data_IF_305117743355
#
_entry.id   IF_305117743355
#
_cell.length_a   1.000
_cell.length_b   1.000
_cell.length_c   1.000
_cell.angle_alpha   90.00
_cell.angle_beta   90.00
_cell.angle_gamma   90.00
#
_symmetry.space_group_name_H-M   'P 1'
#
loop_
_entity.id
_entity.type
_entity.pdbx_description
1 polymer ?
#
# COMPACT_ATOMS: atom_id res chain seq x y z
N UNK A 1 0.49 -18.99 -4.47
CA UNK A 1 1.70 -19.01 -4.97
C UNK A 1 1.54 -19.60 -6.58
N UNK A 2 0.24 -19.45 -6.77
CA UNK A 2 -0.15 -19.92 -8.21
C UNK A 2 0.12 -18.87 -8.84
N UNK A 3 0.35 -17.58 -8.86
CA UNK A 3 -0.01 -16.95 -9.88
C UNK A 3 1.50 -16.03 -10.57
N UNK A 4 2.66 -16.79 -10.10
CA UNK A 4 3.94 -16.05 -10.17
C UNK A 4 4.27 -17.01 -11.62
N UNK A 5 4.81 -16.98 -12.40
CA UNK A 5 5.08 -17.59 -13.88
C UNK A 5 6.11 -18.37 -13.00
N UNK A 6 6.95 -19.92 -13.16
CA UNK A 6 7.36 -20.82 -12.36
C UNK A 6 8.63 -20.80 -12.79
N UNK A 7 8.61 -20.45 -14.72
CA UNK A 7 9.56 -20.33 -15.47
C UNK A 7 10.45 -19.38 -15.35
N UNK A 8 10.15 -18.26 -14.79
CA UNK A 8 10.77 -17.08 -13.98
C UNK A 8 12.09 -17.46 -13.37
N UNK A 9 11.44 -18.34 -11.96
CA UNK A 9 12.69 -18.94 -11.20
C UNK A 9 13.48 -19.72 -11.75
N UNK A 10 12.86 -20.96 -12.86
CA UNK A 10 13.90 -21.71 -13.24
C UNK A 10 15.40 -20.61 -13.77
N UNK A 11 14.84 -19.86 -14.76
CA UNK A 11 15.81 -18.89 -15.54
C UNK A 11 16.47 -18.23 -14.62
N UNK A 12 15.57 -17.31 -13.63
CA UNK A 12 16.57 -16.88 -12.41
C UNK A 12 17.47 -17.45 -11.79
N UNK A 13 17.37 -18.99 -11.43
CA UNK A 13 18.67 -20.12 -10.70
C UNK A 13 19.77 -20.19 -11.56
N UNK A 14 18.86 -20.29 -13.10
CA UNK A 14 20.44 -20.50 -14.32
C UNK A 14 21.53 -19.04 -14.42
N UNK A 15 20.58 -18.14 -13.77
CA UNK A 15 21.99 -16.65 -13.54
C UNK A 15 22.20 -16.61 -12.61
N UNK A 16 21.90 -17.49 -11.35
CA UNK A 16 22.98 -17.59 -10.38
C UNK A 16 22.31 -16.43 -9.24
N UNK A 17 20.70 -16.31 -9.18
CA UNK A 17 20.41 -15.44 -8.08
C UNK A 17 19.66 -16.04 -7.03
N UNK A 18 20.21 -15.29 -5.68
CA UNK A 18 19.82 -15.63 -4.84
C UNK A 18 18.60 -15.87 -4.47
N UNK A 19 18.06 -16.37 -3.49
CA UNK A 19 16.64 -17.08 -3.21
C UNK A 19 15.70 -15.66 -2.76
N UNK A 20 16.59 -14.74 -2.19
CA UNK A 20 16.15 -13.08 -1.54
C UNK A 20 16.36 -12.11 -2.52
N UNK A 21 16.95 -12.13 -3.26
CA UNK A 21 16.90 -11.51 -5.14
C UNK A 21 15.76 -12.06 -6.10
N UNK A 22 15.33 -13.66 -6.07
CA UNK A 22 14.51 -13.42 -6.64
C UNK A 22 13.71 -13.09 -5.80
N UNK A 23 12.91 -13.33 -4.48
CA UNK A 23 11.51 -12.58 -3.99
C UNK A 23 11.48 -11.18 -4.47
N UNK A 24 11.92 -10.24 -3.89
CA UNK A 24 11.93 -9.17 -4.20
C UNK A 24 11.89 -8.81 -5.78
N UNK A 25 12.44 -9.70 -7.01
CA UNK A 25 12.56 -9.13 -8.19
C UNK A 25 11.70 -9.71 -8.96
N UNK A 26 11.24 -10.95 -8.91
CA UNK A 26 10.31 -12.10 -8.87
C UNK A 26 8.95 -11.70 -8.41
N UNK A 27 8.64 -12.17 -6.49
CA UNK A 27 8.01 -12.70 -6.62
C UNK A 27 7.31 -11.10 -6.45
N UNK A 28 7.59 -10.50 -5.43
CA UNK A 28 7.35 -9.32 -4.98
C UNK A 28 6.18 -7.93 -5.96
N UNK A 29 6.88 -8.43 -6.97
CA UNK A 29 6.35 -7.12 -8.23
C UNK A 29 5.32 -8.28 -8.75
N UNK A 30 5.39 -9.26 -9.05
CA UNK A 30 4.17 -10.27 -9.39
C UNK A 30 2.70 -9.73 -8.88
N UNK A 31 2.77 -10.00 -7.71
CA UNK A 31 2.15 -9.82 -6.89
C UNK A 31 1.50 -8.47 -6.26
N UNK A 32 2.16 -7.58 -6.88
CA UNK A 32 1.79 -6.31 -6.47
C UNK A 32 0.69 -5.66 -6.63
N UNK A 33 0.07 -5.70 -7.27
CA UNK A 33 -1.27 -5.91 -7.96
C UNK A 33 -2.68 -5.97 -6.94
N UNK A 34 -2.49 -7.56 -6.33
CA UNK A 34 -3.13 -8.12 -5.40
C UNK A 34 -2.87 -7.34 -4.15
N UNK A 35 -1.35 -7.26 -3.64
CA UNK A 35 -1.32 -6.68 -2.60
C UNK A 35 -1.83 -4.82 -2.53
N UNK A 36 -1.35 -4.35 -3.23
CA UNK A 36 -2.04 -3.18 -3.23
C UNK A 36 -3.36 -3.06 -3.04
N UNK A 37 -3.98 -4.02 -3.57
CA UNK A 37 -5.68 -4.49 -3.41
C UNK A 37 -6.25 -4.16 -1.20
N UNK A 38 -4.69 -5.45 -1.21
CA UNK A 38 -5.03 -5.70 0.50
C UNK A 38 -4.78 -4.79 1.19
N UNK A 39 -3.76 -4.03 0.93
CA UNK A 39 -3.09 -3.37 1.14
C UNK A 39 -4.84 -2.06 1.88
N UNK A 40 -4.96 -1.66 0.64
CA UNK A 40 -6.32 -1.21 0.18
C UNK A 40 -7.59 -1.28 1.48
N UNK A 41 -7.85 -2.59 1.23
CA UNK A 41 -8.58 -2.98 2.04
C UNK A 41 -8.42 -3.16 3.59
N UNK A 42 -7.36 -3.32 3.86
CA UNK A 42 -7.05 -3.42 4.93
C UNK A 42 -6.85 -1.86 6.15
N UNK A 43 -6.47 -1.16 5.11
CA UNK A 43 -6.72 0.51 5.63
C UNK A 43 -7.73 1.09 5.67
N UNK A 44 -8.91 0.62 4.85
CA UNK A 44 -10.00 0.79 5.13
C UNK A 44 -10.89 0.25 5.93
N UNK A 45 -10.68 -0.77 6.43
CA UNK A 45 -11.22 -1.57 7.73
C UNK A 45 -10.74 -1.11 9.39
N UNK A 46 -9.39 -0.86 8.95
CA UNK A 46 -8.91 -0.23 10.20
C UNK A 46 -9.44 0.96 10.42
N UNK A 47 -9.56 2.11 9.33
CA UNK A 47 -9.85 3.38 9.74
C UNK A 47 -11.77 3.13 10.32
N UNK A 48 -12.21 1.97 9.83
CA UNK A 48 -13.78 1.77 10.62
C UNK A 48 -13.72 1.05 11.58
N UNK A 49 -12.85 0.66 11.77
CA UNK A 49 -12.68 -0.51 13.18
C UNK A 49 -13.74 0.14 14.13
N UNK A 50 -14.38 -0.74 15.01
CA UNK A 50 -15.21 -0.47 15.78
C UNK A 50 -15.52 -1.60 16.89
N UNK A 51 -14.21 -1.56 17.95
CA UNK A 51 -13.90 -2.05 19.13
C UNK A 51 -14.96 -2.46 19.96
N UNK A 52 -16.28 -1.72 19.99
CA UNK A 52 -17.45 -1.93 21.19
C UNK A 52 -17.46 -3.50 21.73
N UNK A 53 -17.59 -4.40 20.81
CA UNK A 53 -17.34 -5.58 21.55
C UNK A 53 -16.33 -6.09 22.19
N UNK A 54 -14.83 -5.09 22.33
CA UNK A 54 -13.68 -5.63 23.23
C UNK A 54 -14.17 -5.04 24.88
N UNK A 55 -15.06 -4.02 24.78
CA UNK A 55 -15.53 -3.08 25.58
C UNK A 55 -17.00 -3.57 26.44
N UNK A 56 -17.54 -4.57 26.36
CA UNK A 56 -18.46 -5.42 26.67
C UNK A 56 -20.03 -4.36 26.05
N UNK A 57 -19.81 -3.83 24.72
CA UNK A 57 -20.59 -3.25 24.13
C UNK A 57 -21.07 -2.02 24.91
N UNK A 58 -19.96 -1.82 25.62
CA UNK A 58 -20.50 0.06 26.53
C UNK A 58 -19.40 1.05 25.70
N UNK A 59 -19.85 1.79 24.99
CA UNK A 59 -18.75 3.01 24.06
C UNK A 59 -18.47 4.02 25.60
N UNK A 60 -18.36 4.20 26.84
CA UNK A 60 -18.17 4.83 28.14
C UNK A 60 -16.96 4.19 28.12
N UNK A 61 -16.63 2.78 28.32
CA UNK A 61 -15.63 1.56 28.93
C UNK A 61 -14.76 1.76 27.69
N UNK A 62 -15.07 1.81 26.67
CA UNK A 62 -14.37 1.97 25.26
C UNK A 62 -13.25 3.17 25.11
N UNK A 63 -14.17 4.38 26.07
CA UNK A 63 -13.00 5.75 26.19
C UNK A 63 -12.34 5.65 26.84
N UNK A 64 -12.63 5.19 28.43
CA UNK A 64 -12.32 5.47 29.61
C UNK A 64 -11.05 4.60 29.46
N UNK A 65 -10.71 3.70 28.95
CA UNK A 65 -9.54 3.03 28.22
C UNK A 65 -8.41 2.91 26.87
N UNK A 66 -9.02 4.00 26.55
CA UNK A 66 -8.27 4.54 25.50
C UNK A 66 -8.51 4.45 24.04
N UNK A 67 -9.38 3.03 23.77
CA UNK A 67 -10.31 2.31 22.62
C UNK A 67 -11.41 3.52 21.99
N UNK A 68 -11.03 4.74 21.83
CA UNK A 68 -12.13 5.69 21.26
C UNK A 68 -11.87 5.76 20.04
N UNK A 69 -12.61 5.35 18.84
CA UNK A 69 -12.49 5.48 17.45
C UNK A 69 -13.73 6.50 16.86
N UNK A 70 -13.52 7.09 15.91
CA UNK A 70 -14.11 7.77 15.26
C UNK A 70 -15.44 7.29 15.21
N UNK A 71 -15.55 5.53 14.83
CA UNK A 71 -16.84 5.32 14.95
C UNK A 71 -17.61 4.94 16.28
N UNK A 72 -17.20 5.09 17.05
CA UNK A 72 -17.64 5.34 19.04
C UNK A 72 -17.99 7.03 19.28
N UNK A 73 -17.24 7.79 18.57
CA UNK A 73 -17.56 9.24 18.90
C UNK A 73 -19.22 9.14 17.86
N UNK A 74 -18.70 8.34 16.59
CA UNK A 74 -20.63 8.56 15.92
C UNK A 74 -21.32 7.98 16.63
N UNK A 75 -21.19 6.62 17.13
CA UNK A 75 -22.22 6.45 17.87
C UNK A 75 -22.59 7.02 19.10
N UNK A 76 -21.55 7.47 19.94
CA UNK A 76 -21.72 8.54 21.10
C UNK A 76 -23.11 9.45 20.92
N UNK A 77 -22.01 10.04 19.75
CA UNK A 77 -23.41 11.67 19.30
C UNK A 77 -24.87 10.97 18.46
N UNK A 78 -24.97 10.12 18.16
CA UNK A 78 -26.70 9.11 18.27
C UNK A 78 -27.18 9.00 18.99
N UNK A 79 -26.58 8.09 20.35
CA UNK A 79 -27.12 7.36 21.32
C UNK A 79 -27.65 8.06 22.67
N UNK A 80 -26.47 9.16 22.87
CA UNK A 80 -26.52 10.10 23.80
C UNK A 80 -26.76 11.57 24.01
N UNK A 81 -26.88 12.60 22.76
CA UNK A 81 -26.79 13.36 22.85
C UNK A 81 -27.97 13.71 22.17
N UNK A 82 -28.44 14.90 22.51
CA UNK A 82 -30.01 15.26 22.36
C UNK A 82 -29.64 16.44 21.20
N UNK A 83 -30.18 15.77 19.78
CA UNK A 83 -30.13 16.19 18.73
C UNK A 83 -29.06 16.17 18.37
N UNK A 84 -28.11 15.00 18.27
CA UNK A 84 -26.62 14.85 17.97
C UNK A 84 -26.57 13.89 16.73
N UNK A 85 -27.75 14.18 16.22
CA UNK A 85 -27.96 13.36 14.85
C UNK A 85 -27.01 13.76 13.82
N UNK A 86 -27.24 15.20 13.75
CA UNK A 86 -26.32 16.40 12.65
C UNK A 86 -25.01 16.33 12.98
N UNK A 87 -24.69 16.20 13.88
CA UNK A 87 -23.24 15.83 14.74
C UNK A 87 -22.91 14.85 14.08
N UNK A 88 -23.55 13.22 14.11
CA UNK A 88 -22.69 12.41 13.66
C UNK A 88 -23.04 12.41 12.01
N UNK A 89 -23.89 12.64 11.82
CA UNK A 89 -24.07 12.74 10.49
C UNK A 89 -22.65 13.50 9.58
N UNK A 90 -22.38 14.67 10.37
CA UNK A 90 -21.12 15.29 9.52
C UNK A 90 -19.53 14.62 10.02
N UNK A 91 -19.96 13.87 11.24
CA UNK A 91 -18.77 13.20 11.39
C UNK A 91 -18.21 12.06 10.61
N UNK A 92 -20.16 11.24 10.22
CA UNK A 92 -19.90 10.26 9.57
C UNK A 92 -19.22 10.67 7.39
N UNK A 93 -19.57 12.05 7.31
CA UNK A 93 -19.04 12.11 5.99
C UNK A 93 -17.40 12.72 6.10
N UNK A 94 -17.18 13.24 7.48
CA UNK A 94 -16.30 13.37 7.36
C UNK A 94 -14.81 11.96 7.30
N UNK A 95 -15.48 11.33 8.03
CA UNK A 95 -14.66 10.11 8.34
C UNK A 95 -14.56 9.10 6.44
N UNK A 96 -15.67 9.82 5.99
CA UNK A 96 -15.91 8.72 4.20
C UNK A 96 -14.77 9.76 3.68
N UNK A 97 -14.50 10.74 3.73
CA UNK A 97 -13.63 11.92 2.91
C UNK A 97 -11.95 11.68 3.59
N UNK A 98 -12.08 11.28 4.62
CA UNK A 98 -10.50 10.67 5.04
C UNK A 98 -10.29 9.48 4.27
N UNK A 99 -11.26 8.40 4.54
CA UNK A 99 -11.44 7.23 3.28
C UNK A 99 -10.83 7.24 2.12
N UNK A 100 -11.56 7.78 1.77
CA UNK A 100 -11.21 8.71 0.17
C UNK A 100 -9.95 8.74 -0.07
N UNK A 101 -9.32 9.95 0.89
CA UNK A 101 -8.70 10.67 1.11
C UNK A 101 -6.88 9.58 1.03
N UNK A 102 -7.05 8.43 1.73
CA UNK A 102 -6.48 8.32 2.35
C UNK A 102 -5.85 6.27 1.26
N UNK A 103 -7.45 5.92 0.59
CA UNK A 103 -7.54 5.21 -0.59
C UNK A 103 -6.29 5.88 -1.44
N UNK A 104 -6.78 7.19 -1.97
CA UNK A 104 -5.69 7.81 -3.22
C UNK A 104 -4.51 7.97 -3.19
N UNK A 105 -4.28 8.25 -1.88
CA UNK A 105 -3.00 8.56 -1.46
C UNK A 105 -2.23 7.44 -1.55
N UNK A 106 -2.87 6.29 -0.49
CA UNK A 106 -1.77 4.70 -1.04
C UNK A 106 -1.88 4.46 -2.63
N UNK A 107 -2.54 4.27 -3.34
CA UNK A 107 -3.04 3.74 -4.38
C UNK A 107 -1.79 4.90 -5.18
N UNK A 108 -1.60 6.25 -5.22
CA UNK A 108 -0.67 7.21 -6.13
C UNK A 108 0.42 6.65 -5.32
N UNK A 109 0.86 6.25 -3.88
CA UNK A 109 1.92 6.16 -3.60
C UNK A 109 2.69 4.74 -4.05
N UNK A 110 1.33 3.72 -4.19
CA UNK A 110 2.08 2.23 -5.38
C UNK A 110 2.60 2.53 -6.74
N UNK A 111 1.55 3.61 -7.49
CA UNK A 111 1.90 3.79 -9.15
C UNK A 111 3.24 4.96 -8.78
N UNK A 112 3.65 5.58 -8.09
CA UNK A 112 4.73 6.40 -7.85
C UNK A 112 6.15 5.35 -7.69
N UNK A 113 5.96 4.71 -7.42
CA UNK A 113 7.28 3.47 -6.55
C UNK A 113 6.92 2.89 -7.73
N UNK A 114 6.27 2.24 -8.65
CA UNK A 114 6.41 1.82 -9.85
C UNK A 114 7.00 2.44 -10.61
N UNK A 115 6.75 3.81 -11.02
CA UNK A 115 6.89 4.38 -11.98
C UNK A 115 8.66 4.85 -11.74
N UNK A 116 8.75 5.28 -10.42
CA UNK A 116 10.24 5.33 -9.91
C UNK A 116 11.15 4.37 -10.11
N UNK A 117 11.13 3.24 -10.05
CA UNK A 117 11.55 1.50 -10.31
C UNK A 117 11.89 1.50 -11.20
N UNK A 118 10.67 1.60 -12.37
CA UNK A 118 11.43 1.58 -14.08
C UNK A 118 12.14 2.50 -14.80
N UNK A 119 12.27 3.92 -14.17
CA UNK A 119 12.96 4.96 -14.42
C UNK A 119 14.40 4.71 -14.13
N UNK A 120 14.74 4.49 -12.96
CA UNK A 120 15.67 3.87 -12.24
C UNK A 120 16.51 2.56 -13.56
N UNK A 121 15.78 1.88 -13.62
CA UNK A 121 16.17 0.95 -14.72
C UNK A 121 16.48 1.18 -16.25
N UNK A 122 15.78 2.22 -16.58
CA UNK A 122 15.81 3.12 -17.86
C UNK A 122 17.18 3.59 -17.84
N UNK A 123 17.29 4.34 -16.36
CA UNK A 123 18.83 5.03 -16.49
C UNK A 123 20.00 3.96 -16.50
N UNK A 124 19.49 3.37 -15.55
CA UNK A 124 20.84 2.27 -15.58
C UNK A 124 21.45 1.99 -16.90
N UNK A 125 20.35 1.39 -17.79
CA UNK A 125 20.40 0.85 -19.00
C UNK A 125 21.15 1.47 -20.18
N UNK A 126 20.71 3.02 -20.16
CA UNK A 126 21.16 4.30 -20.71
C UNK A 126 22.65 4.19 -20.36
N UNK A 127 22.84 4.10 -19.04
CA UNK A 127 24.46 4.61 -18.91
C UNK A 127 25.14 3.34 -18.83
N UNK A 128 24.62 2.45 -18.92
CA UNK A 128 25.66 1.27 -19.82
C UNK A 128 25.92 1.51 -21.15
N UNK A 129 24.57 1.57 -21.75
CA UNK A 129 24.92 1.85 -23.45
C UNK A 129 25.78 2.74 -23.44
N UNK A 130 25.73 4.46 -22.90
CA UNK A 130 26.78 5.19 -22.74
C UNK A 130 28.07 4.61 -23.10
N UNK A 131 28.73 4.17 -21.83
CA UNK A 131 29.71 3.57 -21.46
C UNK A 131 30.56 2.22 -22.51
N UNK A 132 29.70 1.62 -23.07
CA UNK A 132 30.11 0.59 -24.20
C UNK A 132 30.04 1.20 -25.51
N UNK A 133 29.71 2.26 -25.93
CA UNK A 133 29.60 2.99 -27.32
C UNK A 133 31.12 3.90 -26.65
N UNK A 134 31.13 4.76 -26.02
CA UNK A 134 32.68 5.29 -25.70
C UNK A 134 33.72 4.29 -26.12
N UNK A 135 33.73 2.80 -25.36
CA UNK A 135 34.83 1.99 -25.35
C UNK A 135 34.76 1.79 -26.59
N UNK A 136 33.62 1.66 -27.54
CA UNK A 136 33.96 1.15 -29.08
C UNK A 136 34.49 2.06 -29.52
N UNK A 137 33.97 3.46 -29.71
CA UNK A 137 34.78 4.33 -30.54
C UNK A 137 36.26 4.68 -30.77
N UNK A 138 36.76 3.95 -29.21
CA UNK A 138 38.32 4.53 -28.79
C UNK A 138 38.62 3.53 -29.34
N UNK A 139 38.20 1.96 -29.36
CA UNK A 139 39.01 1.05 -30.24
C UNK A 139 39.09 0.89 -31.67
N UNK A 140 38.27 1.78 -32.46
CA UNK A 140 38.13 2.09 -33.58
C UNK A 140 38.94 3.15 -34.17
N UNK A 141 39.85 4.19 -32.85
CA UNK A 141 40.88 5.06 -33.46
C UNK A 141 42.21 4.85 -33.23
N UNK A 142 42.65 3.34 -33.41
CA UNK A 142 43.61 3.03 -33.03
C UNK A 142 44.29 2.29 -34.39
#
# INVERSE_FOLDING_TARGET
>A
MLSVNPDLYKSSAIDGASPSKQFFSITLPSIQRTLSFLFTIGIINGIKVFPLALYNNDSTLAIAENGSTLLIYIFQAVRFASNGYGRAMAASVFLFIIGILLSYVLKKSVSLIYQLKIKIGERNVINKLKAEIQKRKISFKI
#
